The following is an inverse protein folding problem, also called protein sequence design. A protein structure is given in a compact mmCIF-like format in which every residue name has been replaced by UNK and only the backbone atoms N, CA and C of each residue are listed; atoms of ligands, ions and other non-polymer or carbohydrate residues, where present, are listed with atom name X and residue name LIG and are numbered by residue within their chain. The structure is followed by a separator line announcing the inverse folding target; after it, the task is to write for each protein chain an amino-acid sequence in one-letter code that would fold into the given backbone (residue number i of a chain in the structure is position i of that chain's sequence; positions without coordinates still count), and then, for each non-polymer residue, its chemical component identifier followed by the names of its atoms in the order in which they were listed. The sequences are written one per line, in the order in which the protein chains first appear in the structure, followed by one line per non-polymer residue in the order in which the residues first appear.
data_IF_231385622910
#
_entry.id   IF_231385622910
#
_cell.length_a   1.000
_cell.length_b   1.000
_cell.length_c   1.000
_cell.angle_alpha   90.00
_cell.angle_beta   90.00
_cell.angle_gamma   90.00
#
_symmetry.space_group_name_H-M   'P 1'
#
loop_
_entity.id
_entity.type
_entity.pdbx_description
1 polymer ?
#
# COMPACT_ATOMS: atom_id res chain seq x y z
N UNK A 1 55.38 36.86 32.36
CA UNK A 1 53.88 36.44 32.33
C UNK A 1 53.30 36.85 31.37
N UNK A 2 53.14 35.56 30.57
CA UNK A 2 52.75 35.69 29.10
C UNK A 2 50.82 34.91 29.20
N UNK A 3 50.09 35.70 28.36
CA UNK A 3 48.96 35.10 27.98
C UNK A 3 49.02 34.48 26.70
N UNK A 4 48.27 33.07 27.30
CA UNK A 4 48.16 32.01 26.30
C UNK A 4 46.82 32.32 25.64
N UNK A 5 46.77 33.04 24.67
CA UNK A 5 45.63 32.44 23.67
C UNK A 5 45.75 31.27 23.18
N UNK A 6 44.99 30.35 23.65
CA UNK A 6 44.83 29.03 23.39
C UNK A 6 43.51 29.26 22.40
N UNK A 7 42.98 29.46 21.05
CA UNK A 7 43.02 28.77 19.55
C UNK A 7 41.79 28.17 20.24
N UNK A 8 40.37 28.71 19.46
CA UNK A 8 38.98 28.29 19.02
C UNK A 8 39.13 27.04 18.28
N UNK A 9 38.46 25.53 19.08
CA UNK A 9 38.60 24.72 17.94
C UNK A 9 37.36 24.60 17.50
N UNK A 10 36.95 24.29 16.15
CA UNK A 10 35.79 24.26 15.55
C UNK A 10 34.59 23.08 16.11
N UNK A 11 33.35 23.29 16.19
CA UNK A 11 32.27 21.95 16.39
C UNK A 11 32.56 21.58 15.14
N UNK A 12 33.14 20.19 15.37
CA UNK A 12 32.35 19.15 14.34
C UNK A 12 31.21 19.47 13.48
N UNK A 13 30.75 19.99 12.13
CA UNK A 13 29.77 19.72 11.93
C UNK A 13 29.18 18.10 11.83
N UNK A 14 27.75 18.13 12.72
CA UNK A 14 27.05 16.81 12.57
C UNK A 14 26.59 17.31 10.97
N UNK A 15 26.76 16.01 9.79
CA UNK A 15 26.31 16.74 8.75
C UNK A 15 24.91 15.91 8.96
N UNK A 16 23.68 16.55 9.37
CA UNK A 16 22.26 16.31 9.40
C UNK A 16 22.14 15.38 7.74
N UNK A 17 22.52 14.53 7.85
CA UNK A 17 21.73 13.55 6.88
C UNK A 17 20.27 12.99 7.15
N UNK A 18 19.51 14.30 6.91
CA UNK A 18 18.21 14.09 6.32
C UNK A 18 17.60 13.59 5.08
N UNK A 19 18.59 12.68 4.74
CA UNK A 19 17.91 12.17 3.51
C UNK A 19 16.61 11.30 3.79
N UNK A 20 15.49 11.56 3.10
CA UNK A 20 14.44 10.59 2.72
C UNK A 20 13.31 10.76 4.05
N UNK A 21 12.76 11.57 4.77
CA UNK A 21 11.19 11.47 5.19
C UNK A 21 10.34 12.38 4.53
N UNK A 22 9.32 11.77 4.08
CA UNK A 22 7.94 11.45 3.57
C UNK A 22 7.79 13.14 3.30
N UNK A 23 8.05 13.47 1.93
CA UNK A 23 7.55 14.22 0.99
C UNK A 23 7.76 13.79 -0.39
N UNK A 24 6.49 13.91 -1.33
CA UNK A 24 6.15 12.86 -2.65
C UNK A 24 7.34 12.78 -3.26
N UNK A 25 7.91 12.16 -3.45
CA UNK A 25 9.75 11.78 -4.57
C UNK A 25 9.12 12.43 -5.65
N UNK A 26 10.09 12.87 -6.77
CA UNK A 26 9.50 12.86 -8.13
C UNK A 26 9.68 11.84 -8.54
N UNK A 27 9.51 10.82 -8.36
CA UNK A 27 9.67 9.17 -8.78
C UNK A 27 8.02 9.06 -8.57
N UNK A 28 7.00 9.21 -7.29
CA UNK A 28 5.61 8.88 -6.83
C UNK A 28 5.23 10.20 -7.79
N UNK A 29 5.63 11.36 -7.87
CA UNK A 29 4.75 11.87 -8.45
C UNK A 29 4.79 11.72 -10.24
N UNK A 30 6.06 11.05 -10.58
CA UNK A 30 5.59 11.17 -11.97
C UNK A 30 5.16 9.73 -12.40
N UNK A 31 4.77 8.27 -11.46
CA UNK A 31 3.97 7.48 -11.49
C UNK A 31 2.51 8.15 -11.52
N UNK A 32 2.36 8.65 -10.34
CA UNK A 32 0.83 9.06 -10.24
C UNK A 32 0.37 9.94 -11.39
N UNK A 33 1.14 10.51 -12.14
CA UNK A 33 0.77 11.22 -13.85
C UNK A 33 0.61 10.80 -14.42
N UNK A 34 0.73 9.17 -14.79
CA UNK A 34 0.61 8.36 -15.80
C UNK A 34 -0.58 8.10 -16.24
N UNK A 35 -0.83 7.37 -17.39
CA UNK A 35 -2.29 7.01 -18.03
C UNK A 35 -2.47 5.42 -17.13
N UNK A 36 -3.96 5.35 -16.75
CA UNK A 36 -3.88 4.00 -15.83
C UNK A 36 -4.15 2.82 -16.96
N UNK A 37 -3.37 2.02 -16.85
CA UNK A 37 -3.00 0.62 -18.07
C UNK A 37 -4.93 0.20 -18.40
N UNK A 38 -5.76 0.20 -17.64
CA UNK A 38 -6.88 -0.49 -17.51
C UNK A 38 -7.95 0.84 -18.45
N UNK A 39 -7.72 1.70 -17.60
CA UNK A 39 -8.50 2.75 -18.59
C UNK A 39 -7.73 4.37 -18.55
N UNK A 40 -7.66 4.30 -19.78
CA UNK A 40 -6.22 5.53 -20.81
C UNK A 40 -7.05 7.19 -20.28
N UNK A 41 -8.00 6.95 -19.98
CA UNK A 41 -9.20 8.51 -19.28
C UNK A 41 -8.59 9.02 -18.10
N UNK A 42 -8.12 7.83 -17.59
CA UNK A 42 -7.41 8.14 -15.84
C UNK A 42 -6.11 8.06 -16.21
N UNK A 43 -5.32 8.95 -14.91
CA UNK A 43 -4.12 8.53 -14.22
C UNK A 43 -3.91 7.58 -12.81
N UNK A 44 -2.98 7.27 -13.06
CA UNK A 44 -2.49 6.01 -11.79
C UNK A 44 -3.18 6.87 -10.20
N UNK A 45 -3.10 8.14 -9.86
CA UNK A 45 -3.65 9.34 -8.96
C UNK A 45 -5.04 8.90 -8.95
N UNK A 46 -5.28 9.39 -10.14
CA UNK A 46 -7.55 9.17 -10.21
C UNK A 46 -7.62 7.96 -9.72
N UNK A 47 -7.17 6.70 -10.45
CA UNK A 47 -7.82 5.62 -10.56
C UNK A 47 -7.26 5.26 -8.87
N UNK A 48 -6.52 5.69 -8.23
CA UNK A 48 -6.29 4.86 -7.00
C UNK A 48 -6.51 5.57 -5.60
N UNK A 49 -5.92 6.67 -5.90
CA UNK A 49 -6.08 7.81 -4.46
C UNK A 49 -7.48 8.42 -3.90
N UNK A 50 -9.05 7.96 -4.87
CA UNK A 50 -10.00 8.39 -4.88
C UNK A 50 -10.97 6.53 -4.46
N UNK A 51 -10.45 5.81 -4.56
CA UNK A 51 -11.83 4.80 -4.37
C UNK A 51 -12.46 4.16 -2.94
N UNK A 52 -13.76 3.72 -3.76
CA UNK A 52 -14.34 3.77 -2.52
C UNK A 52 -14.32 2.55 -1.42
N UNK A 53 -13.51 1.78 -1.73
CA UNK A 53 -12.88 0.50 -0.90
C UNK A 53 -11.99 0.68 0.12
N UNK A 54 -11.17 1.98 -0.21
CA UNK A 54 -10.34 2.39 0.79
C UNK A 54 -10.67 3.15 1.86
N UNK A 55 -10.36 2.85 3.36
CA UNK A 55 -10.23 4.25 4.24
C UNK A 55 -9.48 5.31 4.22
N UNK A 56 -7.94 4.95 3.54
CA UNK A 56 -6.74 5.79 3.09
C UNK A 56 -5.91 4.82 2.05
N UNK A 57 -5.21 6.29 1.88
CA UNK A 57 -4.25 5.23 0.77
C UNK A 57 -3.04 6.26 0.88
N UNK A 58 -2.00 5.47 1.32
CA UNK A 58 -0.42 5.98 1.03
C UNK A 58 0.74 5.65 -0.14
N UNK A 59 1.65 5.92 -0.47
CA UNK A 59 2.44 6.52 -1.74
C UNK A 59 3.94 6.28 -0.51
N UNK A 60 4.48 5.62 -0.79
CA UNK A 60 6.17 5.57 -0.62
C UNK A 60 7.30 4.72 -1.78
N UNK A 61 8.15 5.41 -1.29
CA UNK A 61 9.65 4.94 -2.16
C UNK A 61 10.26 4.10 -1.29
N UNK A 62 10.45 2.63 -1.77
CA UNK A 62 11.52 2.32 -1.40
C UNK A 62 12.53 1.28 -1.45
N UNK A 63 13.47 0.73 -0.81
CA UNK A 63 14.47 0.28 -1.42
C UNK A 63 14.44 -1.34 -1.37
N UNK A 64 14.09 -2.11 -2.41
CA UNK A 64 14.34 -3.98 -1.78
C UNK A 64 15.83 -4.12 -1.50
N UNK A 65 15.84 -5.10 -1.69
CA UNK A 65 16.75 -6.09 -0.81
C UNK A 65 18.26 -6.28 -1.69
N UNK A 66 17.93 -5.83 -3.24
CA UNK A 66 18.89 -5.57 -4.62
C UNK A 66 19.08 -4.37 -4.20
N UNK A 67 19.05 -2.98 -3.58
CA UNK A 67 18.87 -1.78 -3.88
C UNK A 67 17.75 -1.25 -4.96
N UNK A 68 17.17 -2.13 -5.41
CA UNK A 68 16.17 -1.61 -6.54
C UNK A 68 15.04 -0.38 -6.16
N UNK A 69 14.57 0.88 -6.47
CA UNK A 69 13.66 1.48 -6.24
C UNK A 69 12.38 0.79 -6.70
N UNK A 70 11.56 1.05 -5.49
CA UNK A 70 10.28 0.28 -5.57
C UNK A 70 9.22 1.48 -4.62
N UNK A 71 8.09 2.21 -5.86
CA UNK A 71 6.98 2.54 -5.54
C UNK A 71 6.16 1.30 -5.22
N UNK A 72 5.75 2.20 -3.98
CA UNK A 72 4.47 1.22 -3.18
C UNK A 72 3.81 2.06 -2.83
N UNK A 73 2.35 1.69 -3.93
CA UNK A 73 0.63 2.47 -3.13
C UNK A 73 0.31 1.11 -2.16
N UNK A 74 -0.31 1.61 -1.11
CA UNK A 74 -1.28 0.68 0.12
C UNK A 74 -2.33 1.52 0.12
N UNK A 75 -3.50 0.88 0.09
CA UNK A 75 -5.18 1.50 0.67
C UNK A 75 -5.42 -0.10 1.41
N UNK A 76 -5.64 0.91 2.58
CA UNK A 76 -5.77 0.47 4.17
C UNK A 76 -7.69 0.10 3.63
N UNK A 77 -7.88 -1.10 3.29
CA UNK A 77 -9.57 -1.55 3.35
C UNK A 77 -10.41 -1.20 4.30
N UNK A 78 -11.31 -0.84 3.90
CA UNK A 78 -12.81 -0.36 4.79
C UNK A 78 -13.46 -1.82 5.66
N UNK A 79 -14.23 -1.82 6.28
CA UNK A 79 -15.42 -2.89 6.70
C UNK A 79 -14.56 -3.84 7.35
N UNK A 80 -13.91 -4.03 7.80
CA UNK A 80 -12.78 -4.88 8.31
C UNK A 80 -13.60 -5.30 9.63
N UNK A 81 -13.65 -4.44 10.65
CA UNK A 81 -14.74 -4.57 11.92
C UNK A 81 -16.34 -5.15 11.29
N UNK A 82 -16.82 -4.44 10.21
CA UNK A 82 -18.39 -5.21 9.53
C UNK A 82 -17.99 -6.36 9.51
N UNK A 83 -17.27 -6.76 8.52
CA UNK A 83 -16.81 -8.61 8.16
C UNK A 83 -16.02 -9.22 9.30
N UNK A 84 -15.50 -8.48 10.41
CA UNK A 84 -15.46 -9.66 11.62
C UNK A 84 -16.49 -9.85 12.13
N UNK A 85 -17.48 -8.74 12.43
CA UNK A 85 -18.83 -8.92 13.58
C UNK A 85 -19.75 -9.85 12.75
N UNK A 86 -19.80 -9.74 11.20
CA UNK A 86 -20.45 -11.30 10.70
C UNK A 86 -19.72 -12.36 10.74
N UNK A 87 -18.27 -12.64 10.96
CA UNK A 87 -17.82 -13.69 10.85
C UNK A 87 -18.16 -14.20 12.35
N UNK A 88 -18.19 -13.74 13.11
CA UNK A 88 -18.49 -13.92 14.43
C UNK A 88 -19.67 -14.17 15.10
N UNK A 89 -20.68 -13.49 14.30
CA UNK A 89 -22.11 -14.03 14.18
C UNK A 89 -22.67 -15.11 13.33
N UNK A 90 -21.69 -15.64 12.44
CA UNK A 90 -22.03 -17.12 11.77
C UNK A 90 -21.10 -18.05 12.11
N UNK A 91 -19.95 -17.89 13.30
CA UNK A 91 -19.51 -18.96 13.93
C UNK A 91 -19.85 -19.37 15.22
N UNK A 92 -21.17 -18.36 15.53
CA UNK A 92 -21.32 -18.56 17.06
C UNK A 92 -20.48 -18.72 18.32
N UNK A 93 -19.07 -18.07 18.02
CA UNK A 93 -18.30 -18.45 19.39
C UNK A 93 -17.93 -16.74 19.57
N UNK A 94 -17.69 -16.42 21.10
CA UNK A 94 -17.28 -15.74 21.64
C UNK A 94 -16.29 -14.70 20.60
N UNK A 95 -16.41 -13.44 20.47
CA UNK A 95 -15.05 -12.78 19.94
C UNK A 95 -13.79 -12.95 20.23
N UNK A 96 -13.08 -13.17 21.65
CA UNK A 96 -12.26 -13.66 22.12
C UNK A 96 -11.67 -15.44 22.12
N UNK A 97 -12.50 -15.55 20.99
CA UNK A 97 -12.13 -17.03 20.93
C UNK A 97 -12.31 -16.97 18.98
N UNK A 98 -11.79 -16.12 18.86
CA UNK A 98 -11.90 -15.66 17.12
C UNK A 98 -10.31 -15.15 16.76
N UNK A 99 -10.09 -15.45 15.69
CA UNK A 99 -8.57 -14.82 15.15
C UNK A 99 -9.51 -14.03 14.54
N UNK A 100 -9.69 -12.61 14.91
CA UNK A 100 -10.20 -11.74 14.21
C UNK A 100 -9.63 -10.90 13.46
N UNK A 101 -9.50 -10.33 12.34
CA UNK A 101 -8.59 -9.61 11.52
C UNK A 101 -8.47 -7.84 11.95
N UNK A 102 -7.15 -7.27 12.47
CA UNK A 102 -6.76 -6.25 13.32
C UNK A 102 -6.74 -5.32 11.74
N UNK A 103 -6.66 -5.95 10.28
CA UNK A 103 -6.74 -4.64 9.22
C UNK A 103 -6.47 -5.65 8.30
N UNK A 104 -6.39 -4.80 6.74
CA UNK A 104 -6.35 -5.63 5.54
C UNK A 104 -6.07 -4.48 4.61
N UNK A 105 -4.60 -4.76 3.93
CA UNK A 105 -4.32 -3.55 3.07
C UNK A 105 -4.21 -4.23 1.60
N UNK A 106 -4.41 -3.51 0.75
CA UNK A 106 -4.04 -3.91 -0.55
C UNK A 106 -3.24 -3.07 -1.13
N UNK A 107 -2.15 -3.46 -1.30
CA UNK A 107 -0.30 -3.02 -1.72
C UNK A 107 -0.37 -3.34 -3.49
N UNK A 108 0.07 -2.59 -4.01
CA UNK A 108 0.71 -2.29 -5.45
C UNK A 108 1.98 -1.80 -5.74
N UNK A 109 2.79 -2.68 -6.21
CA UNK A 109 4.37 -2.42 -6.14
C UNK A 109 5.08 -2.17 -7.56
N UNK A 110 5.80 -1.16 -7.70
CA UNK A 110 6.44 -1.43 -9.07
C UNK A 110 8.41 -1.24 -8.91
N UNK A 111 8.58 -1.94 -10.01
CA UNK A 111 10.32 -1.32 -9.84
C UNK A 111 9.99 -0.10 -10.67
N UNK A 112 10.74 0.89 -9.91
CA UNK A 112 11.10 1.74 -10.77
C UNK A 112 12.76 1.98 -11.42
N UNK A 113 13.31 1.93 -12.86
CA UNK A 113 14.16 2.18 -13.40
C UNK A 113 14.25 3.12 -14.20
N UNK A 114 15.16 4.43 -14.29
CA UNK A 114 15.39 5.42 -15.26
C UNK A 114 14.33 6.13 -15.91
N UNK A 115 12.93 6.05 -15.09
CA UNK A 115 11.93 6.56 -15.73
C UNK A 115 10.97 5.77 -15.95
N UNK A 116 11.20 4.42 -15.88
CA UNK A 116 10.29 3.31 -16.25
C UNK A 116 9.83 2.23 -15.08
N UNK A 117 8.91 2.03 -15.07
CA UNK A 117 7.79 1.74 -14.13
C UNK A 117 7.83 0.51 -14.54
N UNK A 118 7.92 -0.89 -14.04
CA UNK A 118 7.41 -2.21 -13.99
C UNK A 118 6.65 -2.83 -12.99
N UNK A 119 5.64 -3.48 -12.97
CA UNK A 119 4.45 -3.63 -11.80
C UNK A 119 5.38 -5.01 -11.50
N UNK A 120 5.97 -4.93 -9.86
CA UNK A 120 6.38 -5.87 -9.47
C UNK A 120 4.94 -6.88 -8.72
N UNK A 121 4.82 -6.38 -8.34
CA UNK A 121 3.73 -7.14 -7.09
C UNK A 121 1.99 -6.52 -6.79
N UNK A 122 1.37 -7.35 -6.41
CA UNK A 122 0.07 -7.08 -6.32
C UNK A 122 -0.86 -7.83 -5.32
N UNK A 123 -1.38 -7.42 -3.85
CA UNK A 123 -1.65 -7.90 -3.02
C UNK A 123 -2.33 -7.50 -2.24
N UNK A 124 -3.11 -8.67 -1.83
CA UNK A 124 -3.63 -8.30 -0.10
C UNK A 124 -3.21 -8.70 1.26
N UNK A 125 -3.00 -8.30 1.82
CA UNK A 125 -2.05 -8.61 3.32
C UNK A 125 -3.30 -8.50 4.20
N UNK A 126 -3.85 -9.34 4.62
CA UNK A 126 -4.71 -9.77 5.79
C UNK A 126 -3.74 -9.43 7.48
N UNK A 127 -4.29 -8.81 7.98
CA UNK A 127 -3.39 -8.48 9.62
C UNK A 127 -4.52 -9.46 10.67
N UNK A 128 -3.97 -10.36 11.53
CA UNK A 128 -4.06 -10.44 12.51
C UNK A 128 -3.36 -10.04 14.22
N UNK A 129 -3.84 -9.35 15.28
CA UNK A 129 -2.84 -8.51 16.01
C UNK A 129 -1.43 -7.52 15.57
N UNK A 130 -1.82 -7.14 14.24
CA UNK A 130 -1.12 -6.11 14.23
C UNK A 130 0.50 -7.24 12.98
N UNK A 131 0.41 -8.37 13.08
CA UNK A 131 0.75 -9.20 11.77
C UNK A 131 0.25 -9.39 10.53
N UNK A 132 0.50 -9.47 9.75
CA UNK A 132 0.26 -10.29 8.61
C UNK A 132 0.40 -11.80 8.72
N UNK A 133 -0.98 -12.32 8.34
CA UNK A 133 -1.51 -13.38 9.40
C UNK A 133 -1.49 -14.33 7.89
N UNK A 134 -2.36 -13.36 6.49
CA UNK A 134 -2.49 -14.29 5.27
C UNK A 134 -2.35 -13.04 4.35
N UNK A 135 -1.71 -13.78 3.00
CA UNK A 135 -1.46 -12.95 2.05
C UNK A 135 -2.35 -12.96 0.58
N UNK A 136 -3.01 -12.57 -0.09
CA UNK A 136 -3.77 -12.97 -1.67
C UNK A 136 -2.95 -12.57 -2.36
N UNK A 137 -2.55 -13.15 -3.11
CA UNK A 137 -1.76 -13.04 -4.40
C UNK A 137 -2.69 -12.26 -5.38
N UNK A 138 -2.92 -11.19 -5.79
CA UNK A 138 -3.89 -10.64 -6.72
C UNK A 138 -2.62 -10.26 -8.08
N UNK A 139 -3.72 -11.19 -9.56
CA UNK A 139 -3.01 -10.69 -10.68
C UNK A 139 -3.35 -9.29 -11.20
N UNK A 140 -2.72 -8.82 -11.68
CA UNK A 140 -2.81 -7.25 -12.53
C UNK A 140 -4.32 -6.98 -12.75
N UNK A 141 -4.71 -7.56 -13.63
CA UNK A 141 -6.13 -7.36 -14.27
C UNK A 141 -7.32 -7.58 -12.77
N UNK A 142 -7.11 -8.32 -12.00
CA UNK A 142 -7.75 -8.29 -10.75
C UNK A 142 -7.64 -6.89 -10.33
N UNK A 143 -6.20 -6.37 -9.66
CA UNK A 143 -5.75 -5.59 -8.98
C UNK A 143 -6.54 -4.40 -9.28
N UNK A 144 -6.37 -3.71 -10.85
CA UNK A 144 -7.07 -3.16 -11.91
C UNK A 144 -8.69 -2.73 -11.88
N UNK A 145 -8.78 -4.07 -12.00
CA UNK A 145 -10.58 -4.13 -11.54
C UNK A 145 -11.08 -3.53 -10.33
N UNK A 146 -10.21 -3.56 -9.23
CA UNK A 146 -10.61 -3.02 -8.09
C UNK A 146 -10.71 -1.71 -7.81
N UNK A 147 -9.30 -0.91 -8.82
CA UNK A 147 -9.29 0.20 -9.30
C UNK A 147 -10.49 0.66 -9.49
N UNK A 148 -11.26 0.23 -9.88
CA UNK A 148 -12.47 0.77 -11.36
C UNK A 148 -13.50 0.54 -10.76
N UNK A 149 -13.59 -0.06 -9.89
CA UNK A 149 -15.06 -0.88 -9.56
C UNK A 149 -15.28 0.16 -8.29
N UNK A 150 -16.34 1.19 -8.40
CA UNK A 150 -16.83 1.82 -7.26
C UNK A 150 -17.79 0.95 -6.63
N UNK A 151 -18.39 0.05 -6.89
CA UNK A 151 -19.77 -0.61 -6.39
C UNK A 151 -19.14 -1.72 -5.39
N UNK A 152 -17.51 -1.64 -5.17
CA UNK A 152 -16.97 -2.42 -4.32
C UNK A 152 -16.45 -1.49 -2.85
N UNK A 153 -17.53 -1.66 -2.11
CA UNK A 153 -17.67 -0.76 -0.76
C UNK A 153 -17.16 -1.77 0.59
N UNK A 154 -15.81 -1.91 0.98
CA UNK A 154 -15.46 -2.46 2.28
C UNK A 154 -14.63 -3.85 1.94
N UNK A 155 -14.29 -4.56 2.68
CA UNK A 155 -13.99 -6.05 2.32
C UNK A 155 -14.37 -7.12 2.11
N UNK A 156 -15.33 -7.34 2.61
CA UNK A 156 -16.31 -8.30 2.39
C UNK A 156 -16.66 -8.53 0.97
N UNK A 157 -17.47 -6.94 0.09
CA UNK A 157 -17.73 -7.03 -1.43
C UNK A 157 -16.48 -6.95 -2.48
N UNK A 158 -14.86 -7.17 -1.74
CA UNK A 158 -13.53 -7.09 -2.35
C UNK A 158 -12.95 -8.47 -2.14
N UNK A 159 -13.38 -9.45 -1.57
CA UNK A 159 -13.16 -10.88 -1.48
C UNK A 159 -14.19 -11.69 -2.48
N UNK A 160 -15.11 -10.81 -2.31
CA UNK A 160 -16.39 -11.42 -3.28
C UNK A 160 -15.92 -11.64 -5.01
N UNK A 161 -15.63 -10.18 -4.57
CA UNK A 161 -15.25 -9.89 -5.97
C UNK A 161 -14.17 -10.69 -7.01
N UNK A 162 -13.20 -10.58 -5.71
CA UNK A 162 -11.95 -11.59 -6.12
C UNK A 162 -12.61 -12.98 -6.60
N UNK A 163 -12.85 -13.69 -5.73
CA UNK A 163 -13.70 -14.80 -5.43
C UNK A 163 -14.05 -15.16 -7.17
N UNK A 164 -15.14 -14.23 -7.54
CA UNK A 164 -15.85 -14.45 -8.76
C UNK A 164 -15.20 -14.05 -9.97
N UNK A 165 -13.71 -12.87 -9.78
CA UNK A 165 -12.80 -12.90 -10.58
C UNK A 165 -11.77 -14.20 -11.21
N UNK A 166 -11.66 -14.71 -10.21
CA UNK A 166 -10.95 -15.91 -10.22
C UNK A 166 -11.62 -17.41 -10.40
N UNK A 167 -12.93 -17.49 -10.38
CA UNK A 167 -13.83 -18.64 -10.93
C UNK A 167 -13.23 -19.25 -12.17
N UNK A 168 -13.06 -19.90 -12.71
CA UNK A 168 -13.36 -20.82 -14.52
C UNK A 168 -14.42 -20.15 -14.86
N UNK A 169 -15.26 -19.70 -14.74
CA UNK A 169 -17.04 -19.50 -14.92
C UNK A 169 -16.83 -17.90 -15.08
N UNK A 170 -16.02 -16.93 -14.26
CA UNK A 170 -16.30 -16.01 -14.31
C UNK A 170 -15.93 -15.12 -15.67
N UNK A 171 -16.63 -14.52 -16.21
CA UNK A 171 -16.75 -13.75 -17.84
C UNK A 171 -15.25 -13.96 -18.57
#
# INVERSE_FOLDING_TARGET
MQKRNLIAILPAAAMLTLAGCGGDSAVVSNLKEQAFPADSSLTYEQALDRRAVCASTSWEVNEDNRGREVVRYECDLKGVDDFNDEFAAESGLEPDELSLMSGAIHAIEWFHNDGEYRLSDTRIDLYTDGEVDDTIELNQRISFHIALEDRVDGLKGLLMAINEAQSPWGW
#
